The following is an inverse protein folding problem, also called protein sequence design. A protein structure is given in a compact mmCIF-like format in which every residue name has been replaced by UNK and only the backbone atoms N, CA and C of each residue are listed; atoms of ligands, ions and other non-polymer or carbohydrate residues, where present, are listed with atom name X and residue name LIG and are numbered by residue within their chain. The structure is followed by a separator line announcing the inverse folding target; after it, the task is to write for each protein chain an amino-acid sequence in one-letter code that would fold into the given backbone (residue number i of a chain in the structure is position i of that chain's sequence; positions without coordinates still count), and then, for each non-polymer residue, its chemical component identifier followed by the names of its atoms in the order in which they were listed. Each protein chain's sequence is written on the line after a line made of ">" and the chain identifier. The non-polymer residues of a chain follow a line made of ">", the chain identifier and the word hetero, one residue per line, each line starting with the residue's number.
data_IF_805965351370
#
_entry.id   IF_805965351370
#
_cell.length_a   1.000
_cell.length_b   1.000
_cell.length_c   1.000
_cell.angle_alpha   90.00
_cell.angle_beta   90.00
_cell.angle_gamma   90.00
#
_symmetry.space_group_name_H-M   'P 1'
#
loop_
_entity.id
_entity.type
_entity.pdbx_description
1 polymer ?
#
# COMPACT_ATOMS: atom_id res chain seq x y z
N UNK A 1 13.80 21.52 10.01
CA UNK A 1 12.72 21.14 9.24
C UNK A 1 12.91 19.31 9.45
N UNK A 2 11.45 18.87 10.36
CA UNK A 2 11.68 17.61 9.85
C UNK A 2 11.68 16.71 8.88
N UNK A 3 12.79 16.17 8.49
CA UNK A 3 12.36 15.23 6.86
C UNK A 3 11.34 14.25 7.23
N UNK A 4 9.89 14.54 6.85
CA UNK A 4 8.94 13.68 6.90
C UNK A 4 9.37 12.65 6.13
N UNK A 5 9.13 11.16 6.75
CA UNK A 5 9.90 10.13 5.80
C UNK A 5 8.36 9.43 4.93
N UNK A 6 8.31 8.79 4.29
CA UNK A 6 7.08 7.92 3.43
C UNK A 6 6.49 7.08 4.68
N UNK A 7 6.98 6.64 5.39
CA UNK A 7 6.69 5.62 6.22
C UNK A 7 5.82 6.26 7.54
N UNK A 8 6.69 7.84 7.87
CA UNK A 8 5.17 8.77 9.05
C UNK A 8 4.35 9.16 8.15
N UNK A 9 4.42 9.28 6.33
CA UNK A 9 2.99 9.80 6.13
C UNK A 9 2.19 8.87 5.41
N UNK A 10 2.42 7.80 5.04
CA UNK A 10 1.94 6.46 5.23
C UNK A 10 0.95 6.15 6.61
N UNK A 11 1.20 6.35 7.58
CA UNK A 11 0.73 6.25 8.54
C UNK A 11 -0.37 7.20 9.29
N UNK A 12 0.36 8.48 9.07
CA UNK A 12 -1.12 9.67 8.87
C UNK A 12 -2.00 10.15 7.92
N UNK A 13 -1.44 9.16 6.50
CA UNK A 13 -2.28 9.40 5.55
C UNK A 13 -3.78 7.98 5.77
N UNK A 14 -3.28 6.72 6.64
CA UNK A 14 -4.66 6.19 7.31
C UNK A 14 -5.32 6.10 7.96
N UNK A 15 -6.44 6.32 7.26
CA UNK A 15 -8.07 6.55 8.02
C UNK A 15 -8.46 5.47 8.68
N UNK A 16 -8.46 4.65 7.93
CA UNK A 16 -8.75 2.91 8.61
C UNK A 16 -8.19 1.65 8.29
N UNK A 17 -8.23 0.77 9.07
CA UNK A 17 -7.44 -0.50 8.57
C UNK A 17 -8.60 -1.93 9.04
N UNK A 18 -8.71 -2.63 8.36
CA UNK A 18 -9.47 -3.50 8.49
C UNK A 18 -8.61 -5.05 8.26
N UNK A 19 -8.93 -5.88 9.31
CA UNK A 19 -7.76 -6.93 8.87
C UNK A 19 -8.35 -8.32 8.96
N UNK A 20 -8.72 -8.90 8.04
CA UNK A 20 -9.72 -10.32 8.51
C UNK A 20 -8.79 -11.53 8.19
N UNK A 21 -8.73 -12.05 8.90
CA UNK A 21 -7.99 -13.46 9.05
C UNK A 21 -9.13 -14.73 8.80
N UNK A 22 -8.71 -15.00 7.73
CA UNK A 22 -9.64 -16.25 6.90
C UNK A 22 -8.99 -17.58 7.06
N UNK A 23 -7.93 -17.81 7.96
CA UNK A 23 -7.49 -18.78 8.24
C UNK A 23 -5.60 -18.51 8.92
N UNK A 24 -5.73 -19.37 9.37
CA UNK A 24 -3.64 -18.95 10.45
C UNK A 24 -2.77 -18.89 8.89
N UNK A 25 -3.22 -19.60 7.62
CA UNK A 25 -2.10 -19.22 6.47
C UNK A 25 -2.73 -18.26 5.43
N UNK A 26 -4.21 -17.43 5.31
CA UNK A 26 -4.65 -16.93 4.85
C UNK A 26 -5.19 -15.55 5.70
N UNK A 27 -5.50 -13.96 5.06
CA UNK A 27 -5.81 -13.15 5.52
C UNK A 27 -5.95 -11.98 4.73
N UNK A 28 -6.85 -11.21 4.49
CA UNK A 28 -7.29 -10.02 3.83
C UNK A 28 -7.25 -9.31 5.28
N UNK A 29 -6.25 -7.74 4.05
CA UNK A 29 -5.95 -6.35 4.81
C UNK A 29 -6.37 -5.29 4.02
N UNK A 30 -7.36 -4.64 4.41
CA UNK A 30 -8.27 -3.24 3.77
C UNK A 30 -7.61 -2.23 3.91
N UNK A 31 -7.06 -1.10 3.61
CA UNK A 31 -6.87 0.19 4.26
C UNK A 31 -7.51 1.49 3.49
N UNK A 32 -7.70 2.21 4.05
CA UNK A 32 -8.72 3.40 3.49
C UNK A 32 -7.72 4.26 3.81
N UNK A 33 -7.27 5.25 2.75
CA UNK A 33 -6.25 6.22 2.97
C UNK A 33 -6.49 7.46 2.09
N UNK A 34 -6.17 8.68 2.54
CA UNK A 34 -6.03 9.87 2.21
C UNK A 34 -4.79 10.66 2.16
N UNK A 35 -4.23 11.25 0.81
CA UNK A 35 -3.08 11.59 0.83
C UNK A 35 -3.37 13.12 0.62
N UNK A 36 -2.89 13.72 1.55
CA UNK A 36 -3.26 15.49 1.36
C UNK A 36 -1.73 15.71 0.91
N UNK A 37 -2.12 17.18 0.30
CA UNK A 37 -1.13 17.99 -0.87
C UNK A 37 0.21 18.71 -0.08
N UNK A 38 0.46 18.29 1.36
CA UNK A 38 2.01 18.67 1.87
C UNK A 38 2.59 17.20 2.50
N UNK A 39 2.08 16.31 1.97
CA UNK A 39 2.53 15.03 1.58
C UNK A 39 3.79 14.39 1.06
N UNK A 40 4.79 14.22 1.60
CA UNK A 40 6.12 14.67 1.08
C UNK A 40 6.29 13.60 -0.26
N UNK A 41 5.60 12.49 -0.63
CA UNK A 41 5.61 12.14 -1.69
C UNK A 41 5.43 13.06 -3.43
N UNK A 42 4.57 14.07 -2.80
CA UNK A 42 3.65 14.89 -4.07
C UNK A 42 5.05 15.91 -4.33
N UNK A 43 6.20 16.41 -3.30
CA UNK A 43 6.67 17.53 -3.65
C UNK A 43 7.66 16.74 -4.82
N UNK A 44 7.63 17.55 -5.87
CA UNK A 44 8.24 17.08 -7.15
C UNK A 44 7.97 16.32 -8.23
N UNK A 45 6.27 15.58 -7.51
CA UNK A 45 5.72 14.69 -8.27
C UNK A 45 4.39 14.79 -9.20
N UNK A 46 4.48 15.85 -9.85
CA UNK A 46 4.75 16.61 -10.39
C UNK A 46 4.51 18.41 -10.06
N UNK A 47 5.42 19.05 -9.84
CA UNK A 47 5.50 20.83 -9.31
C UNK A 47 4.48 21.39 -10.19
N UNK A 48 3.65 21.06 -11.28
CA UNK A 48 2.22 21.61 -11.54
C UNK A 48 0.88 20.20 -11.62
N UNK A 49 1.11 19.41 -11.47
CA UNK A 49 0.16 18.40 -11.32
C UNK A 49 0.55 17.04 -10.22
N UNK A 50 0.42 17.42 -9.18
CA UNK A 50 0.58 16.40 -8.29
C UNK A 50 -0.09 15.19 -8.32
N UNK A 51 1.00 14.06 -8.32
CA UNK A 51 0.01 12.35 -8.28
C UNK A 51 1.18 11.50 -7.47
N UNK A 52 0.30 11.12 -6.80
CA UNK A 52 0.92 10.03 -6.29
C UNK A 52 1.93 8.88 -6.79
N UNK A 53 3.07 8.50 -6.43
CA UNK A 53 3.99 8.06 -6.95
C UNK A 53 4.09 6.54 -6.92
N UNK A 54 4.12 5.34 -7.77
CA UNK A 54 3.30 4.22 -8.03
C UNK A 54 4.25 3.32 -6.90
N UNK A 55 5.51 3.77 -6.39
CA UNK A 55 6.27 3.39 -5.78
C UNK A 55 5.64 3.50 -4.19
N UNK A 56 4.79 4.78 -3.87
CA UNK A 56 4.12 5.04 -2.80
C UNK A 56 2.55 4.15 -2.81
N UNK A 57 2.32 3.69 -3.67
CA UNK A 57 1.05 2.50 -3.26
C UNK A 57 1.44 1.58 -3.60
N UNK A 58 2.94 1.05 -3.56
CA UNK A 58 3.63 -0.65 -3.32
C UNK A 58 4.05 -0.44 -2.00
N UNK A 59 4.55 1.17 -1.57
CA UNK A 59 4.81 1.34 -0.16
C UNK A 59 3.44 1.15 1.33
N UNK A 60 2.32 1.56 0.52
CA UNK A 60 1.17 1.45 1.26
C UNK A 60 0.86 0.16 1.28
N UNK A 61 0.66 -0.43 -0.09
CA UNK A 61 0.25 -1.89 0.48
C UNK A 61 0.86 -2.91 0.99
N UNK A 62 2.59 -2.70 1.37
CA UNK A 62 4.03 -3.30 1.75
C UNK A 62 3.10 -3.04 3.36
N UNK A 63 3.27 -1.32 3.63
CA UNK A 63 2.66 -1.05 5.41
C UNK A 63 1.97 -1.66 5.73
N UNK A 64 0.57 -2.14 5.05
CA UNK A 64 -0.59 -2.56 5.16
C UNK A 64 -0.30 -4.27 5.60
N UNK A 65 0.61 -4.86 4.88
CA UNK A 65 1.35 -6.32 4.99
C UNK A 65 1.84 -6.72 6.37
N UNK A 66 2.55 -5.18 6.79
CA UNK A 66 3.65 -5.09 7.61
C UNK A 66 2.52 -5.23 9.15
N UNK A 67 1.54 -4.22 8.86
CA UNK A 67 0.63 -4.43 9.81
C UNK A 67 -0.26 -5.08 10.74
N UNK A 68 -0.66 -6.44 8.99
CA UNK A 68 -1.46 -7.85 9.62
C UNK A 68 -0.57 -8.00 9.62
N UNK A 69 0.79 -8.56 9.46
CA UNK A 69 1.91 -9.63 10.21
C UNK A 69 2.42 -9.51 10.91
N UNK A 70 2.04 -7.93 11.74
CA UNK A 70 3.02 -7.38 12.79
C UNK A 70 4.90 -7.97 12.83
N UNK A 71 5.07 -7.66 11.96
CA UNK A 71 6.06 -8.24 11.39
C UNK A 71 6.94 -7.22 10.03
N UNK A 72 8.34 -6.68 9.84
CA UNK A 72 9.20 -6.23 9.28
C UNK A 72 8.91 -6.73 7.77
N UNK A 73 8.71 -6.60 6.59
CA UNK A 73 9.11 -7.19 5.29
C UNK A 73 10.05 -6.85 4.23
N UNK A 74 10.62 -7.88 3.69
CA UNK A 74 11.10 -7.64 2.64
C UNK A 74 10.23 -7.65 1.23
N UNK A 75 10.42 -6.76 0.51
CA UNK A 75 9.59 -7.33 -1.00
C UNK A 75 10.66 -8.26 -1.68
N UNK A 76 9.64 -9.38 -1.84
CA UNK A 76 11.01 -10.62 -2.53
C UNK A 76 10.60 -10.32 -4.62
N UNK A 77 9.19 -10.17 -4.57
CA UNK A 77 8.94 -9.98 -6.04
C UNK A 77 7.78 -9.50 -6.23
N UNK A 78 7.76 -8.56 -7.11
CA UNK A 78 6.58 -7.65 -7.78
C UNK A 78 6.13 -8.46 -9.27
N UNK A 79 5.17 -8.49 -9.23
CA UNK A 79 4.77 -9.07 -11.09
C UNK A 79 3.30 -9.02 -11.45
N UNK A 80 2.39 -8.72 -12.61
CA UNK A 80 1.45 -8.07 -12.85
C UNK A 80 0.80 -6.79 -12.45
N UNK A 81 1.77 -6.19 -12.45
CA UNK A 81 1.51 -4.85 -12.02
C UNK A 81 0.95 -4.23 -13.06
N UNK A 82 -0.21 -3.38 -12.58
CA UNK A 82 -0.62 -2.41 -13.85
C UNK A 82 -1.00 -0.94 -12.84
N UNK A 83 -0.60 -0.11 -13.86
CA UNK A 83 -0.84 1.50 -12.70
C UNK A 83 -2.06 1.87 -14.09
N UNK A 84 -3.37 1.75 -14.10
CA UNK A 84 -4.35 2.32 -14.99
C UNK A 84 -5.50 3.75 -14.37
N UNK A 85 -4.79 4.22 -13.43
CA UNK A 85 -5.69 5.53 -12.71
C UNK A 85 -4.49 6.77 -12.26
N UNK A 86 -5.31 7.37 -11.58
CA UNK A 86 -4.11 8.92 -11.07
C UNK A 86 -4.42 8.78 -9.99
N UNK A 87 -3.74 9.19 -8.99
CA UNK A 87 -4.37 9.73 -7.35
C UNK A 87 -3.64 10.88 -7.31
N UNK A 88 -4.56 11.90 -6.99
CA UNK A 88 -4.35 13.63 -6.54
C UNK A 88 -4.50 13.26 -4.98
N UNK A 89 -3.88 14.86 -4.62
CA UNK A 89 -3.76 14.91 -3.36
C UNK A 89 -5.28 15.30 -2.77
N UNK A 90 -5.74 14.77 -1.64
CA UNK A 90 -6.84 14.71 -0.87
C UNK A 90 -8.33 13.46 -1.61
N UNK A 91 -7.64 12.65 -2.88
CA UNK A 91 -8.67 11.78 -3.23
C UNK A 91 -8.05 10.49 -2.11
N UNK A 92 -9.63 9.83 -1.77
CA UNK A 92 -10.08 8.64 -1.32
C UNK A 92 -9.56 7.62 -2.09
N UNK A 93 -8.74 6.77 -1.67
CA UNK A 93 -8.50 5.36 -2.21
C UNK A 93 -8.27 3.98 -1.40
N UNK A 94 -8.90 2.94 -1.77
CA UNK A 94 -8.88 1.74 -0.74
C UNK A 94 -7.40 0.74 -0.86
N UNK A 95 -6.88 0.51 -0.50
CA UNK A 95 -5.97 -0.50 -0.71
C UNK A 95 -6.34 -1.71 0.29
N UNK A 96 -6.79 -2.76 -0.83
CA UNK A 96 -6.58 -4.42 -1.03
C UNK A 96 -5.85 -5.23 -1.07
N UNK A 97 -5.66 -6.51 -0.02
CA UNK A 97 -4.51 -6.87 -0.18
C UNK A 97 -4.39 -8.18 0.97
N UNK A 98 -5.14 -9.32 -0.54
CA UNK A 98 -5.26 -10.79 0.11
C UNK A 98 -3.88 -11.40 0.16
N UNK A 99 -3.14 -12.18 0.94
CA UNK A 99 -2.17 -12.76 1.88
C UNK A 99 -2.18 -14.33 2.10
N UNK A 100 -1.71 -14.88 1.23
CA UNK A 100 -1.34 -16.26 1.56
C UNK A 100 0.08 -16.67 1.98
N UNK A 101 0.09 -17.01 3.13
CA UNK A 101 1.78 -18.15 3.39
C UNK A 101 1.74 -19.02 2.90
N UNK A 102 3.21 -18.81 2.35
CA UNK A 102 3.74 -19.74 1.25
C UNK A 102 5.24 -20.51 1.43
N UNK A 103 5.43 -21.74 2.48
CA UNK A 103 6.62 -21.46 3.01
C UNK A 103 6.96 -20.43 3.93
N UNK A 104 8.24 -20.00 3.53
CA UNK A 104 8.74 -18.65 4.50
C UNK A 104 8.39 -17.58 3.76
N UNK A 105 7.65 -17.69 2.69
CA UNK A 105 6.91 -16.12 2.11
C UNK A 105 5.37 -16.10 2.41
N UNK A 106 5.12 -15.01 2.01
CA UNK A 106 3.79 -14.35 1.88
C UNK A 106 3.51 -14.20 0.71
N UNK A 107 2.60 -14.31 -0.22
CA UNK A 107 2.12 -14.52 -1.32
C UNK A 107 1.09 -13.61 -1.29
N UNK A 108 0.72 -12.34 -2.35
CA UNK A 108 -0.06 -11.12 -2.17
C UNK A 108 -0.71 -10.32 -3.59
N UNK A 109 -2.21 -10.74 -3.60
CA UNK A 109 -2.75 -10.28 -4.43
C UNK A 109 -3.08 -8.52 -4.00
N UNK A 110 -2.58 -7.66 -4.65
CA UNK A 110 -2.78 -6.44 -4.41
C UNK A 110 -3.85 -5.65 -5.45
N UNK A 111 -4.92 -4.50 -4.55
CA UNK A 111 -5.93 -3.92 -6.15
C UNK A 111 -5.41 -2.35 -4.89
N UNK A 112 -5.72 -1.04 -5.90
CA UNK A 112 -6.11 -0.19 -5.19
C UNK A 112 -7.02 0.50 -5.79
N UNK A 113 -8.63 0.30 -5.28
CA UNK A 113 -9.73 1.25 -5.52
C UNK A 113 -10.14 2.70 -5.50
N UNK A 114 -10.70 3.86 -6.45
CA UNK A 114 -11.09 4.93 -5.87
C UNK A 114 -12.44 5.18 -5.20
N UNK A 115 -12.88 5.87 -4.63
CA UNK A 115 -14.55 5.88 -3.86
C UNK A 115 -15.40 5.69 -5.17
N UNK A 116 -15.15 5.43 -6.41
CA UNK A 116 -16.36 5.10 -7.03
C UNK A 116 -15.85 3.21 -7.57
N UNK A 117 -14.97 2.94 -6.58
CA UNK A 117 -14.64 1.52 -6.91
C UNK A 117 -13.97 1.34 -8.10
N UNK A 118 -13.51 2.10 -9.11
CA UNK A 118 -13.12 0.91 -9.97
C UNK A 118 -11.04 1.16 -9.63
N UNK A 119 -10.83 0.19 -10.19
CA UNK A 119 -8.95 0.14 -10.17
C UNK A 119 -8.67 0.83 -10.91
N UNK A 120 -7.74 1.66 -9.53
CA UNK A 120 -6.15 2.53 -10.22
C UNK A 120 -5.40 1.54 -10.37
N UNK A 121 -4.91 0.59 -9.06
CA UNK A 121 -3.76 -0.50 -9.67
C UNK A 121 -3.89 -1.69 -9.01
N UNK A 122 -2.99 -2.52 -9.70
CA UNK A 122 -3.54 -3.96 -8.93
C UNK A 122 -2.09 -4.99 -9.63
N UNK A 123 -2.08 -5.99 -9.06
CA UNK A 123 -0.95 -6.92 -9.32
C UNK A 123 -0.61 -7.86 -8.10
N UNK A 124 0.12 -8.50 -8.13
CA UNK A 124 0.99 -9.39 -7.48
C UNK A 124 2.28 -8.84 -6.73
N UNK A 125 1.82 -9.17 -5.77
CA UNK A 125 2.96 -8.78 -4.06
C UNK A 125 3.89 -10.47 -3.85
N UNK A 126 5.04 -10.29 -3.43
CA UNK A 126 5.28 -11.91 -2.73
C UNK A 126 6.42 -11.19 -1.62
N UNK A 127 6.01 -11.02 -0.25
CA UNK A 127 7.01 -10.50 0.91
C UNK A 127 7.38 -11.91 1.25
N UNK A 128 9.29 -11.54 1.86
CA UNK A 128 9.81 -12.06 2.93
C UNK A 128 9.53 -11.76 4.15
N UNK A 129 9.67 -12.47 5.45
CA UNK A 129 10.04 -11.74 6.25
C UNK A 129 11.20 -11.05 7.14
N UNK A 130 11.74 -10.31 7.37
CA UNK A 130 12.79 -9.60 7.16
C UNK A 130 13.32 -10.30 8.57
N UNK A 131 14.82 -10.60 8.51
CA UNK A 131 15.44 -11.40 9.75
C UNK A 131 15.94 -10.24 10.57
N UNK A 132 16.26 -10.39 11.70
CA UNK A 132 16.56 -8.50 12.88
C UNK A 132 18.06 -8.96 12.69
#
# INVERSE_FOLDING_TARGET
>A
MEQQSIAMGLRSSLKKITIDTLTPTQLVVTGEFVFLEDFCAFAGHFPSQPILPAIVQLAAVRFLAESALEKPLNLLQLSKVKFKGIVQPGNEIEVQLSLTKENLSWQGILKLLNDSGAIISSGHITFIPREN
#
